data_IF_843101506868
#
_entry.id   IF_843101506868
#
_cell.length_a   1.000
_cell.length_b   1.000
_cell.length_c   1.000
_cell.angle_alpha   90.00
_cell.angle_beta   90.00
_cell.angle_gamma   90.00
#
_symmetry.space_group_name_H-M   'P 1'
#
loop_
_entity.id
_entity.type
_entity.pdbx_description
1 polymer ?
#
# COMPACT_ATOMS: atom_id res chain seq x y z
N UNK A 1 0.14 -14.88 19.31
CA UNK A 1 -0.61 -15.06 18.38
C UNK A 1 -0.13 -14.27 16.77
N UNK A 2 0.61 -15.21 16.44
CA UNK A 2 0.99 -14.60 15.42
C UNK A 2 -0.63 -13.75 14.30
N UNK A 3 0.20 -12.84 13.44
CA UNK A 3 -1.13 -12.34 12.36
C UNK A 3 -1.61 -13.39 11.80
N UNK A 4 -1.00 -14.18 11.42
CA UNK A 4 -1.36 -15.56 10.23
C UNK A 4 -1.96 -16.10 11.01
N UNK A 5 -1.71 -16.74 12.40
CA UNK A 5 -3.01 -17.30 13.24
C UNK A 5 -4.36 -17.04 13.52
N UNK A 6 -4.27 -15.39 13.69
CA UNK A 6 -5.69 -14.47 13.53
C UNK A 6 -6.36 -14.74 12.71
N UNK A 7 -5.82 -14.54 11.38
CA UNK A 7 -6.22 -14.22 10.30
C UNK A 7 -6.65 -15.82 9.59
N UNK A 8 -5.92 -16.86 10.01
CA UNK A 8 -6.82 -18.45 10.06
C UNK A 8 -7.67 -18.42 10.76
N UNK A 9 -8.11 -18.26 11.87
CA UNK A 9 -9.43 -17.85 12.82
C UNK A 9 -10.45 -17.20 12.23
N UNK A 10 -9.75 -16.14 11.36
CA UNK A 10 -11.05 -15.61 11.34
C UNK A 10 -11.75 -16.15 9.90
N UNK A 11 -10.83 -16.37 9.13
CA UNK A 11 -11.33 -17.20 7.40
C UNK A 11 -11.88 -18.44 8.29
N UNK A 12 -11.63 -19.39 9.02
CA UNK A 12 -12.57 -20.28 9.74
C UNK A 12 -13.89 -19.70 9.98
N UNK A 13 -13.74 -18.66 10.92
CA UNK A 13 -15.25 -17.83 11.24
C UNK A 13 -15.92 -17.53 10.24
N UNK A 14 -15.57 -17.20 8.76
CA UNK A 14 -16.04 -16.77 7.62
C UNK A 14 -16.84 -17.87 7.10
N UNK A 15 -16.16 -19.64 7.18
CA UNK A 15 -16.81 -20.35 6.56
C UNK A 15 -18.01 -20.59 6.20
N UNK A 16 -18.67 -20.35 7.32
CA UNK A 16 -20.49 -20.99 7.55
C UNK A 16 -21.34 -19.28 7.23
N UNK A 17 -20.24 -18.79 7.11
CA UNK A 17 -20.99 -17.14 6.58
C UNK A 17 -21.04 -17.20 4.72
N UNK A 18 -20.05 -17.89 4.38
CA UNK A 18 -19.85 -17.83 2.70
C UNK A 18 -21.06 -17.92 1.62
N UNK A 19 -22.18 -18.90 2.20
CA UNK A 19 -23.44 -19.09 1.56
C UNK A 19 -24.51 -17.53 1.60
N UNK A 20 -24.53 -17.01 2.51
CA UNK A 20 -24.64 -15.61 2.48
C UNK A 20 -24.17 -14.44 1.73
N UNK A 21 -22.72 -14.80 1.60
CA UNK A 21 -21.78 -13.33 1.09
C UNK A 21 -21.82 -13.67 -0.56
N UNK A 22 -21.29 -15.37 -0.53
CA UNK A 22 -20.86 -15.68 -2.53
C UNK A 22 -22.43 -15.91 -2.70
N UNK A 23 -23.29 -16.60 -2.54
CA UNK A 23 -24.62 -17.26 -3.20
C UNK A 23 -24.33 -18.48 -3.50
N UNK A 24 -24.64 -18.73 -4.91
CA UNK A 24 -23.93 -19.39 -5.65
C UNK A 24 -22.66 -20.56 -5.39
N UNK A 25 -21.69 -19.62 -5.55
CA UNK A 25 -20.10 -19.84 -5.54
C UNK A 25 -19.92 -20.14 -3.87
N UNK A 26 -20.91 -20.23 -3.11
CA UNK A 26 -20.38 -20.80 -1.84
C UNK A 26 -19.86 -21.77 -1.32
N UNK A 27 -20.41 -23.01 -2.53
CA UNK A 27 -20.03 -24.67 -2.33
C UNK A 27 -18.47 -24.81 -2.72
N UNK A 28 -18.08 -24.38 -3.72
CA UNK A 28 -16.90 -24.32 -4.38
C UNK A 28 -15.76 -23.62 -3.50
N UNK A 29 -16.42 -22.55 -2.94
CA UNK A 29 -15.35 -21.62 -2.19
C UNK A 29 -15.22 -22.34 -0.20
N UNK A 30 -16.43 -22.85 -0.37
CA UNK A 30 -16.68 -23.59 1.50
C UNK A 30 -15.27 -24.98 1.24
N UNK A 31 -15.40 -25.36 -0.03
CA UNK A 31 -14.63 -26.61 0.11
C UNK A 31 -13.02 -26.19 0.17
N UNK A 32 -12.90 -25.13 -1.27
CA UNK A 32 -11.05 -24.36 -0.93
C UNK A 32 -10.87 -24.24 0.87
N UNK A 33 -11.36 -23.70 0.69
CA UNK A 33 -11.45 -22.81 2.48
C UNK A 33 -11.23 -24.24 3.33
N UNK A 34 -12.11 -24.77 3.36
CA UNK A 34 -12.22 -26.09 4.32
C UNK A 34 -10.85 -27.25 4.39
N UNK A 35 -10.24 -27.07 2.63
CA UNK A 35 -8.78 -27.56 2.55
C UNK A 35 -7.65 -27.05 2.67
N UNK A 36 -7.81 -25.75 2.78
CA UNK A 36 -6.85 -24.82 3.87
C UNK A 36 -6.79 -24.97 5.32
N UNK A 37 -7.71 -24.83 5.30
CA UNK A 37 -7.83 -24.63 7.03
C UNK A 37 -7.44 -26.19 7.33
N UNK A 38 -7.94 -27.23 7.14
CA UNK A 38 -7.15 -28.50 6.63
C UNK A 38 -5.74 -28.51 7.35
N UNK A 39 -4.93 -28.65 5.99
CA UNK A 39 -3.38 -27.86 6.11
C UNK A 39 -3.18 -27.70 7.02
N UNK A 40 -3.89 -26.16 7.45
CA UNK A 40 -3.08 -25.34 9.02
C UNK A 40 -3.51 -26.50 10.11
N UNK A 41 -4.31 -27.25 10.18
CA UNK A 41 -4.77 -28.13 11.29
C UNK A 41 -3.35 -29.64 11.41
N UNK A 42 -3.06 -29.59 9.72
CA UNK A 42 -2.04 -30.74 9.72
C UNK A 42 -0.41 -30.31 9.67
N UNK A 43 -0.28 -29.12 10.53
CA UNK A 43 1.15 -28.45 10.83
C UNK A 43 1.54 -27.85 9.59
N UNK A 44 0.65 -27.45 8.38
CA UNK A 44 1.48 -26.47 7.40
C UNK A 44 1.85 -25.07 7.78
N UNK A 45 2.76 -24.27 7.56
CA UNK A 45 2.61 -23.23 7.86
C UNK A 45 1.74 -21.68 7.74
N UNK A 46 1.20 -21.50 8.84
CA UNK A 46 0.37 -20.54 8.54
C UNK A 46 0.68 -19.62 8.13
N UNK A 47 1.71 -18.81 7.63
CA UNK A 47 1.69 -18.15 6.57
C UNK A 47 1.87 -18.77 5.10
N UNK A 48 1.96 -19.53 5.01
CA UNK A 48 1.79 -20.18 3.59
C UNK A 48 0.10 -20.23 3.62
N UNK A 49 -0.77 -20.93 4.36
CA UNK A 49 -2.12 -21.18 4.20
C UNK A 49 -2.33 -19.63 4.43
N UNK A 50 -2.39 -18.70 5.43
CA UNK A 50 -2.75 -17.29 5.26
C UNK A 50 -2.57 -16.79 3.59
N UNK A 51 -1.17 -16.54 3.01
CA UNK A 51 -1.40 -15.92 0.95
C UNK A 51 -2.24 -16.89 0.58
N UNK A 52 -2.37 -18.27 0.70
CA UNK A 52 -3.18 -19.01 0.10
C UNK A 52 -4.70 -18.81 0.15
N UNK A 53 -5.29 -18.14 1.46
CA UNK A 53 -7.01 -17.73 1.89
C UNK A 53 -6.64 -16.48 1.73
N UNK A 54 -5.49 -15.60 1.05
CA UNK A 54 -5.96 -13.82 0.33
C UNK A 54 -5.96 -14.13 -1.10
N UNK A 55 -5.17 -15.00 -1.40
CA UNK A 55 -5.56 -15.27 -3.05
C UNK A 55 -7.23 -15.57 -3.41
N UNK A 56 -7.35 -16.74 -2.91
CA UNK A 56 -8.61 -17.43 -2.78
C UNK A 56 -10.06 -15.95 -2.65
N UNK A 57 -9.79 -15.29 -2.01
CA UNK A 57 -10.76 -14.53 -1.56
C UNK A 57 -10.57 -12.92 -2.63
N UNK A 58 -9.34 -13.00 -3.27
CA UNK A 58 -9.27 -11.82 -3.84
C UNK A 58 -10.12 -11.62 -5.30
N UNK A 59 -10.98 -12.54 -5.64
CA UNK A 59 -11.78 -12.65 -6.89
C UNK A 59 -13.52 -12.18 -6.00
N UNK A 60 -13.12 -12.26 -4.37
CA UNK A 60 -14.81 -12.32 -3.82
C UNK A 60 -15.13 -11.31 -2.76
N UNK A 61 -14.99 -10.28 -3.60
CA UNK A 61 -15.14 -9.21 -2.45
C UNK A 61 -15.88 -8.88 -1.93
N UNK A 62 -16.98 -9.89 -1.77
CA UNK A 62 -17.97 -9.55 -0.20
C UNK A 62 -17.41 -10.17 0.92
N UNK A 63 -16.50 -11.36 0.43
CA UNK A 63 -16.25 -12.21 1.01
C UNK A 63 -14.50 -11.51 1.96
N UNK A 64 -14.16 -10.80 1.07
CA UNK A 64 -12.53 -10.17 1.32
C UNK A 64 -13.17 -9.23 2.43
N UNK A 65 -13.61 -8.13 2.08
CA UNK A 65 -15.01 -7.09 3.10
C UNK A 65 -15.34 -7.59 4.11
N UNK A 66 -15.85 -8.70 4.59
CA UNK A 66 -16.12 -9.20 5.72
C UNK A 66 -15.13 -10.07 6.62
N UNK A 67 -13.73 -10.23 5.99
CA UNK A 67 -13.02 -10.61 6.28
C UNK A 67 -11.84 -8.98 7.30
N UNK A 68 -11.83 -8.32 6.06
CA UNK A 68 -11.52 -7.31 7.11
C UNK A 68 -12.35 -6.08 7.56
N UNK A 69 -13.54 -6.70 7.59
CA UNK A 69 -14.62 -5.93 9.36
C UNK A 69 -14.41 -6.64 10.11
N UNK A 70 -13.96 -8.42 9.67
CA UNK A 70 -14.13 -8.90 11.42
C UNK A 70 -12.63 -9.35 11.76
N UNK A 71 -11.81 -8.78 11.24
CA UNK A 71 -10.06 -9.17 11.59
C UNK A 71 -9.74 -7.51 12.15
N UNK A 72 -9.79 -7.63 13.37
CA UNK A 72 -9.15 -6.84 14.31
C UNK A 72 -8.13 -6.59 14.42
N UNK A 73 -7.60 -7.33 14.19
CA UNK A 73 -5.60 -7.13 14.58
C UNK A 73 -5.23 -5.98 13.31
N UNK A 74 -4.89 -4.79 14.01
CA UNK A 74 -4.08 -4.37 13.15
C UNK A 74 -4.14 -4.25 11.45
N UNK A 75 -4.13 -3.02 11.18
CA UNK A 75 -3.82 -2.51 9.39
C UNK A 75 -3.56 -4.09 8.50
N UNK A 76 -4.67 -4.24 7.98
CA UNK A 76 -4.85 -4.22 6.26
C UNK A 76 -4.48 -2.90 5.82
N UNK A 77 -3.49 -2.20 6.15
CA UNK A 77 -2.73 -0.81 4.84
C UNK A 77 -2.32 -2.16 3.64
N UNK A 78 -3.25 -2.49 2.94
CA UNK A 78 -3.17 -2.74 1.55
C UNK A 78 -3.31 -3.84 0.99
N UNK A 79 -4.76 -4.39 0.62
CA UNK A 79 -4.96 -5.43 -0.53
C UNK A 79 -5.06 -4.69 -1.81
N UNK A 80 -4.72 -3.62 -2.51
CA UNK A 80 -5.30 -3.05 -3.47
C UNK A 80 -4.24 -1.70 -4.38
N UNK A 81 -3.79 -1.20 -3.38
CA UNK A 81 -3.06 0.41 -3.26
C UNK A 81 -1.42 -0.33 -3.21
N UNK A 82 -0.99 -0.13 -4.34
CA UNK A 82 0.64 0.39 -4.02
C UNK A 82 0.82 0.17 -2.95
N UNK A 83 2.14 -0.41 -2.05
CA UNK A 83 2.77 0.27 -1.17
C UNK A 83 3.32 1.56 -1.37
N UNK A 84 2.54 2.77 -0.50
CA UNK A 84 3.21 3.77 -0.71
C UNK A 84 4.18 4.26 -0.04
N UNK A 85 5.52 3.78 -0.30
CA UNK A 85 6.86 3.96 0.37
C UNK A 85 6.62 5.11 1.57
N UNK A 86 5.72 4.46 2.36
CA UNK A 86 5.82 4.97 3.89
C UNK A 86 7.27 5.52 4.38
N UNK A 87 7.93 6.27 4.31
CA UNK A 87 9.34 6.82 4.57
C UNK A 87 8.60 6.95 6.30
N UNK A 88 9.32 6.35 6.90
CA UNK A 88 9.36 6.74 8.30
C UNK A 88 9.97 7.13 8.58
N UNK A 89 9.93 8.60 8.57
CA UNK A 89 11.27 9.13 8.81
C UNK A 89 11.56 9.33 10.46
N UNK A 90 12.94 8.76 10.84
CA UNK A 90 13.16 8.60 12.44
C UNK A 90 12.99 9.74 12.64
N UNK A 91 12.42 10.16 14.09
CA UNK A 91 12.52 11.04 15.04
C UNK A 91 13.51 11.94 15.05
N UNK A 92 13.46 12.90 14.03
CA UNK A 92 14.93 13.47 14.27
C UNK A 92 13.61 15.32 13.55
N UNK A 93 14.01 16.46 14.05
CA UNK A 93 13.45 17.74 13.77
C UNK A 93 14.17 17.62 12.12
N UNK A 94 14.44 17.14 11.31
CA UNK A 94 14.67 17.60 9.92
C UNK A 94 14.02 19.08 9.86
N UNK A 95 14.54 20.14 9.59
CA UNK A 95 14.10 21.56 9.29
C UNK A 95 13.98 21.38 8.45
N UNK A 96 12.81 21.37 7.45
CA UNK A 96 12.06 21.77 5.76
C UNK A 96 12.55 22.38 5.05
N UNK A 97 13.82 22.27 4.43
CA UNK A 97 14.52 23.06 3.46
C UNK A 97 14.11 23.28 2.34
N UNK A 98 13.17 24.54 2.39
CA UNK A 98 12.70 24.82 0.91
C UNK A 98 13.19 24.66 0.16
N UNK A 99 13.60 24.13 -0.65
CA UNK A 99 14.56 24.32 -2.13
C UNK A 99 13.94 25.04 -2.80
N UNK A 100 14.96 26.32 -3.24
CA UNK A 100 14.14 27.53 -3.79
C UNK A 100 14.26 27.22 -5.63
N UNK A 101 13.27 27.06 -6.48
CA UNK A 101 13.11 26.81 -7.32
C UNK A 101 13.37 28.30 -8.43
N UNK A 102 14.51 28.14 -9.25
CA UNK A 102 15.25 28.80 -10.59
C UNK A 102 14.59 28.46 -11.65
N UNK A 103 14.36 29.49 -12.75
CA UNK A 103 14.13 29.54 -14.61
C UNK A 103 14.90 30.44 -14.74
N UNK A 104 14.85 30.16 -16.04
CA UNK A 104 15.80 31.14 -16.77
C UNK A 104 14.72 32.22 -17.54
N UNK A 105 14.35 33.54 -17.63
CA UNK A 105 13.85 34.65 -17.90
C UNK A 105 13.83 34.36 -19.64
N UNK A 106 14.76 33.97 -20.22
CA UNK A 106 14.72 34.15 -21.67
C UNK A 106 13.41 33.28 -21.90
N UNK A 107 12.64 33.79 -23.08
CA UNK A 107 11.20 33.02 -23.36
C UNK A 107 11.91 32.16 -24.47
N UNK A 108 11.26 30.95 -24.24
CA UNK A 108 11.53 29.56 -24.99
C UNK A 108 12.50 28.44 -24.36
N UNK A 109 13.07 28.80 -23.32
CA UNK A 109 13.93 27.90 -22.51
C UNK A 109 13.31 27.35 -21.53
N UNK A 110 13.59 26.23 -21.42
CA UNK A 110 12.82 25.69 -20.58
C UNK A 110 14.00 24.99 -19.22
N UNK A 111 14.65 25.79 -19.41
CA UNK A 111 16.03 25.18 -18.18
C UNK A 111 14.99 25.69 -16.58
N UNK A 112 14.82 24.71 -16.26
CA UNK A 112 14.70 24.80 -14.58
C UNK A 112 15.83 23.89 -13.69
N UNK A 113 16.14 24.73 -12.32
CA UNK A 113 16.87 23.94 -11.72
C UNK A 113 16.73 24.58 -9.72
N UNK A 114 16.81 23.62 -9.03
CA UNK A 114 16.00 23.44 -7.69
C UNK A 114 17.31 24.03 -6.77
N UNK A 115 17.56 24.71 -5.95
CA UNK A 115 18.77 25.19 -4.49
C UNK A 115 18.76 25.07 -3.75
N UNK A 116 19.23 24.51 -2.43
CA UNK A 116 18.82 25.08 -1.72
C UNK A 116 19.64 25.89 -0.96
N UNK A 117 20.40 26.82 -1.14
CA UNK A 117 21.69 27.76 -1.33
C UNK A 117 21.33 29.08 -1.94
N UNK A 118 21.55 30.06 -1.65
CA UNK A 118 21.07 31.65 -1.65
C UNK A 118 21.78 31.77 -2.94
N UNK A 119 22.62 31.10 -4.10
CA UNK A 119 23.09 31.08 -4.72
C UNK A 119 22.30 30.70 -6.28
N UNK A 120 21.89 32.03 -7.12
CA UNK A 120 21.17 32.34 -8.03
C UNK A 120 22.06 31.51 -9.50
N UNK A 121 21.07 30.05 -9.84
CA UNK A 121 22.05 29.61 -10.95
C UNK A 121 22.19 30.46 -12.31
N UNK A 122 22.91 29.64 -13.14
CA UNK A 122 23.11 30.64 -14.62
C UNK A 122 22.47 29.89 -15.71
N UNK A 123 21.68 30.22 -16.62
CA UNK A 123 21.10 29.25 -17.53
C UNK A 123 22.41 28.58 -18.19
N UNK A 124 22.34 27.33 -18.45
CA UNK A 124 23.52 26.89 -19.18
C UNK A 124 23.53 27.62 -21.13
N UNK A 125 22.25 27.31 -21.16
CA UNK A 125 22.09 27.54 -22.76
C UNK A 125 22.67 29.61 -23.16
N UNK A 126 22.32 30.22 -22.31
CA UNK A 126 22.11 31.40 -22.12
C UNK A 126 22.85 32.16 -21.78
N UNK A 127 23.60 31.57 -20.78
CA UNK A 127 24.27 31.96 -19.79
C UNK A 127 24.43 33.11 -18.66
N UNK A 128 22.55 33.50 -18.54
CA UNK A 128 21.90 34.47 -17.69
C UNK A 128 21.66 33.68 -16.35
N UNK A 129 21.41 35.59 -15.58
CA UNK A 129 21.26 34.88 -14.33
C UNK A 129 19.68 34.33 -14.03
N UNK A 130 19.56 33.41 -13.48
CA UNK A 130 17.77 32.50 -13.69
C UNK A 130 16.95 33.45 -12.35
N UNK A 131 15.96 33.46 -12.30
CA UNK A 131 15.23 34.32 -11.76
C UNK A 131 14.31 33.06 -10.85
N UNK A 132 14.00 33.29 -9.26
CA UNK A 132 13.26 32.45 -8.32
C UNK A 132 12.00 32.07 -9.04
N UNK A 133 11.18 31.22 -8.97
CA UNK A 133 9.70 30.83 -8.84
C UNK A 133 9.13 30.97 -8.43
N UNK A 134 8.35 32.41 -7.40
CA UNK A 134 7.44 32.13 -6.46
C UNK A 134 6.21 31.26 -6.54
N UNK A 135 5.98 30.45 -5.74
CA UNK A 135 5.39 29.60 -5.60
C UNK A 135 4.02 30.51 -4.82
N UNK A 136 3.10 30.28 -5.78
CA UNK A 136 1.67 31.86 -5.02
C UNK A 136 0.34 31.06 -4.68
#
# INVERSE_FOLDING_TARGET
MSLDEAYLRTAAALHPQLPSLVGDAAPELQQQLGQLLHRAEMGESAAAISHEIRRLFRDYPTAKEWLKANFHEYEFADLGTLIPKSFNPLAGNSPTTEAAEYRCPEPGCNYTEFREDEQIPRCEEHNRECIPVEDN
#
